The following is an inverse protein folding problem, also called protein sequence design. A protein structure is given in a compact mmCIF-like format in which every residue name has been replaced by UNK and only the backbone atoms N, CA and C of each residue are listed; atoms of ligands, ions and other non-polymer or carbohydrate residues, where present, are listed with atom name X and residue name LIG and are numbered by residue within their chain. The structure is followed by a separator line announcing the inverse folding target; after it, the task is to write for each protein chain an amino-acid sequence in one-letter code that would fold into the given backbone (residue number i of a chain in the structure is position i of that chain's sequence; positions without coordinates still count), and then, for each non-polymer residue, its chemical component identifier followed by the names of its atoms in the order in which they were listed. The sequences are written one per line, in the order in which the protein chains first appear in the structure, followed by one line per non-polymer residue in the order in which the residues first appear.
data_IF_907246347196
#
_entry.id   IF_907246347196
#
_cell.length_a   1.000
_cell.length_b   1.000
_cell.length_c   1.000
_cell.angle_alpha   90.00
_cell.angle_beta   90.00
_cell.angle_gamma   90.00
#
_symmetry.space_group_name_H-M   'P 1'
#
loop_
_entity.id
_entity.type
_entity.pdbx_description
1 polymer ?
#
# COMPACT_ATOMS: atom_id res chain seq x y z
N UNK A 1 2.21 -9.33 16.08
CA UNK A 1 2.44 -9.13 14.35
C UNK A 1 2.34 -8.17 14.33
N UNK A 2 3.47 -7.70 13.40
CA UNK A 2 3.66 -6.73 12.66
C UNK A 2 3.37 -6.95 10.85
N UNK A 3 2.30 -5.83 10.21
CA UNK A 3 2.07 -5.74 8.72
C UNK A 3 2.91 -4.68 8.30
N UNK A 4 3.00 -4.90 7.03
CA UNK A 4 3.26 -3.55 6.36
C UNK A 4 1.77 -3.19 5.53
N UNK A 5 1.14 -2.43 4.78
CA UNK A 5 0.14 -1.75 3.79
C UNK A 5 1.03 -1.45 3.06
N UNK A 6 0.73 -1.90 1.17
CA UNK A 6 1.32 -1.28 -0.01
C UNK A 6 0.16 -0.57 -1.16
N UNK A 7 0.25 0.41 -1.11
CA UNK A 7 -0.71 1.01 -1.65
C UNK A 7 -0.30 1.40 -3.38
N UNK A 8 -1.22 0.79 -4.16
CA UNK A 8 -0.63 0.90 -6.02
C UNK A 8 -2.02 1.55 -6.61
N UNK A 9 -1.51 2.68 -7.24
CA UNK A 9 -2.35 3.17 -8.69
C UNK A 9 -1.47 2.89 -10.14
N UNK A 10 -2.35 2.59 -10.94
CA UNK A 10 -1.64 2.44 -12.02
C UNK A 10 -1.09 3.57 -13.00
N UNK A 11 -1.62 5.00 -12.44
CA UNK A 11 -1.40 6.44 -13.18
C UNK A 11 -1.77 7.07 -12.54
N UNK A 12 -0.74 8.50 -12.38
CA UNK A 12 -1.00 9.53 -11.55
C UNK A 12 -2.19 9.79 -11.23
N UNK A 13 -3.14 9.94 -12.41
CA UNK A 13 -4.54 10.27 -12.36
C UNK A 13 -5.38 9.81 -11.11
N UNK A 14 -5.07 8.21 -11.03
CA UNK A 14 -5.88 7.42 -9.93
C UNK A 14 -5.29 7.75 -8.79
N UNK A 15 -5.78 7.55 -7.51
CA UNK A 15 -6.11 7.71 -6.24
C UNK A 15 -5.30 5.83 -5.39
N UNK A 16 -4.22 6.64 -5.31
CA UNK A 16 -3.77 4.97 -4.93
C UNK A 16 -4.14 5.08 -3.56
N UNK A 17 -4.39 5.78 -2.84
CA UNK A 17 -4.84 6.14 -1.31
C UNK A 17 -6.16 4.95 -0.83
N UNK A 18 -6.77 5.22 -2.33
CA UNK A 18 -8.07 4.89 -2.43
C UNK A 18 -8.94 3.65 -1.29
N UNK A 19 -7.39 2.64 -0.99
CA UNK A 19 -8.03 1.52 0.14
C UNK A 19 -7.26 1.34 1.04
N UNK A 20 -6.61 2.95 1.44
CA UNK A 20 -5.73 3.39 2.93
C UNK A 20 -6.93 3.04 4.06
N UNK A 21 -7.93 3.45 3.98
CA UNK A 21 -8.46 3.08 5.74
C UNK A 21 -9.92 1.77 5.46
N UNK A 22 -9.76 1.32 4.63
CA UNK A 22 -10.00 -0.15 4.34
C UNK A 22 -9.19 -1.04 4.96
N UNK A 23 -7.81 -1.03 4.70
CA UNK A 23 -6.78 -1.62 4.88
C UNK A 23 -6.68 -1.58 6.87
N UNK A 24 -6.42 -0.03 7.26
CA UNK A 24 -6.64 0.08 8.50
C UNK A 24 -7.56 -0.56 9.73
N UNK A 25 -8.71 -0.12 8.72
CA UNK A 25 -9.63 -0.89 9.44
C UNK A 25 -9.74 -2.08 9.49
N UNK A 26 -9.18 -2.98 8.27
CA UNK A 26 -8.85 -4.39 8.52
C UNK A 26 -7.50 -4.94 9.40
N UNK A 27 -6.55 -4.06 9.83
CA UNK A 27 -5.68 -4.35 10.18
C UNK A 27 -6.04 -4.35 11.81
N UNK A 28 -6.78 -3.01 12.41
CA UNK A 28 -7.52 -2.74 13.69
C UNK A 28 -8.58 -4.20 14.22
N UNK A 29 -9.27 -4.50 13.38
CA UNK A 29 -10.00 -6.06 13.46
C UNK A 29 -9.56 -6.99 13.94
N UNK A 30 -8.19 -7.15 12.86
CA UNK A 30 -7.28 -8.38 13.32
C UNK A 30 -6.53 -8.23 14.25
N UNK A 31 -5.86 -6.84 15.06
CA UNK A 31 -5.45 -6.96 15.61
C UNK A 31 -4.05 -6.85 15.45
N UNK A 32 -3.85 -6.16 13.96
CA UNK A 32 -2.25 -6.22 13.59
C UNK A 32 -1.75 -4.56 13.46
N UNK A 33 -0.52 -4.65 13.81
CA UNK A 33 -0.16 -3.32 14.13
C UNK A 33 0.26 -3.16 12.67
N UNK A 34 0.17 -1.64 12.03
CA UNK A 34 1.24 -1.27 10.82
C UNK A 34 2.48 -0.90 11.42
N UNK A 35 2.91 -1.37 10.57
CA UNK A 35 4.66 -0.64 11.08
C UNK A 35 5.40 0.48 9.95
N UNK A 36 4.47 0.07 8.77
CA UNK A 36 4.78 1.29 7.07
C UNK A 36 3.39 1.03 6.29
N UNK A 37 3.82 2.11 5.81
CA UNK A 37 2.77 2.51 4.39
C UNK A 37 3.46 2.98 3.56
N UNK A 38 2.83 2.13 2.05
CA UNK A 38 4.15 2.62 0.97
C UNK A 38 2.99 2.67 0.17
N UNK A 39 3.00 3.43 -0.44
CA UNK A 39 2.26 4.39 -1.64
C UNK A 39 3.08 5.02 -2.86
N UNK A 40 2.70 4.14 -4.14
CA UNK A 40 3.23 4.13 -5.65
C UNK A 40 2.14 4.05 -6.37
N UNK A 41 2.35 5.01 -7.75
CA UNK A 41 1.72 5.75 -8.58
C UNK A 41 2.35 4.95 -9.86
N UNK A 42 2.19 3.50 -9.89
CA UNK A 42 3.17 3.00 -11.32
C UNK A 42 2.30 2.07 -11.83
N UNK A 43 2.54 1.58 -13.35
CA UNK A 43 1.91 0.47 -13.79
C UNK A 43 2.68 -0.46 -13.42
N UNK A 44 1.58 -1.70 -12.95
CA UNK A 44 1.86 -2.82 -12.44
C UNK A 44 2.89 -3.73 -13.19
N UNK A 45 3.49 -3.18 -15.19
CA UNK A 45 4.01 -3.56 -15.81
C UNK A 45 5.31 -3.20 -15.79
N UNK A 46 5.70 -2.09 -14.87
CA UNK A 46 7.69 -1.47 -15.06
C UNK A 46 7.94 -2.45 -13.75
N UNK A 47 9.05 -2.98 -14.03
CA UNK A 47 10.20 -3.31 -13.33
C UNK A 47 10.60 -2.80 -12.25
N UNK A 48 10.62 -1.19 -12.26
CA UNK A 48 11.19 -0.39 -11.78
C UNK A 48 9.45 -0.37 -10.21
N UNK A 49 10.09 -0.53 -9.07
CA UNK A 49 8.87 -0.08 -8.54
C UNK A 49 9.86 -0.11 -6.87
N UNK A 50 9.73 0.97 -6.93
CA UNK A 50 11.14 1.39 -6.15
C UNK A 50 10.24 1.23 -4.19
N UNK A 51 8.72 1.37 -4.25
CA UNK A 51 8.48 1.31 -3.08
C UNK A 51 8.48 -0.09 -2.57
N UNK A 52 7.87 -1.21 -3.69
CA UNK A 52 7.97 -2.40 -3.18
C UNK A 52 9.23 -2.66 -3.33
N UNK A 53 10.18 -2.57 -3.12
CA UNK A 53 11.89 -2.78 -2.63
C UNK A 53 11.96 -2.63 -1.18
N UNK A 54 11.11 -1.71 -0.81
CA UNK A 54 11.80 -1.51 0.48
C UNK A 54 10.53 -2.16 1.72
N UNK A 55 9.58 -2.84 1.02
CA UNK A 55 9.05 -4.20 2.27
C UNK A 55 9.75 -5.12 2.32
#
# INVERSE_FOLDING_TARGET
MHVRVYLRASTEDQDALRAKEQLEQFAEEQGLKIAATYVERQSGASLKRPELFRL
#
